data_IF_066264502134
#
_entry.id   IF_066264502134
#
_cell.length_a   1.000
_cell.length_b   1.000
_cell.length_c   1.000
_cell.angle_alpha   90.00
_cell.angle_beta   90.00
_cell.angle_gamma   90.00
#
_symmetry.space_group_name_H-M   'P 1'
#
loop_
_entity.id
_entity.type
_entity.pdbx_description
1 polymer ?
#
# COMPACT_ATOMS: atom_id res chain seq x y z
N UNK A 1 -5.30 -14.86 14.02
CA UNK A 1 -4.09 -15.56 13.79
C UNK A 1 -4.09 -17.70 13.31
N UNK A 2 -3.92 -17.48 12.86
CA UNK A 2 -3.67 -19.40 12.10
C UNK A 2 -2.42 -19.83 13.03
N UNK A 3 -2.61 -20.93 13.86
CA UNK A 3 -2.15 -21.97 13.96
C UNK A 3 -0.42 -22.15 13.18
N UNK A 4 0.30 -22.01 13.43
CA UNK A 4 1.37 -22.66 12.73
C UNK A 4 1.28 -23.93 12.06
N UNK A 5 1.07 -24.84 12.74
CA UNK A 5 0.68 -26.38 12.33
C UNK A 5 -0.33 -26.44 11.01
N UNK A 6 -1.05 -25.18 10.82
CA UNK A 6 -1.84 -25.12 9.63
C UNK A 6 -1.47 -24.04 8.56
N UNK A 7 -0.28 -23.83 8.44
CA UNK A 7 0.41 -22.91 7.69
C UNK A 7 1.45 -23.83 6.46
N UNK A 8 1.67 -23.87 5.30
CA UNK A 8 2.34 -24.80 4.65
C UNK A 8 3.85 -24.20 5.30
N UNK A 9 5.00 -25.29 5.68
CA UNK A 9 6.40 -24.58 5.66
C UNK A 9 7.12 -24.16 4.71
N UNK A 10 6.86 -23.85 3.63
CA UNK A 10 7.74 -23.42 2.57
C UNK A 10 6.77 -21.79 2.71
N UNK A 11 5.72 -21.49 3.20
CA UNK A 11 5.35 -20.34 3.16
C UNK A 11 5.93 -19.65 4.48
N UNK A 12 6.05 -19.80 5.56
CA UNK A 12 6.98 -20.10 7.71
C UNK A 12 8.21 -19.76 6.63
N UNK A 13 9.02 -20.50 5.80
CA UNK A 13 10.43 -20.28 5.63
C UNK A 13 10.59 -18.69 5.00
N UNK A 14 9.61 -18.18 4.18
CA UNK A 14 9.76 -16.97 3.72
C UNK A 14 9.43 -15.69 5.17
N UNK A 15 8.66 -16.17 5.51
CA UNK A 15 7.71 -15.01 6.62
C UNK A 15 6.85 -16.07 7.70
N UNK A 16 8.11 -15.69 8.69
CA UNK A 16 7.57 -16.50 10.17
C UNK A 16 6.89 -15.19 10.86
N UNK A 17 5.36 -15.67 10.71
CA UNK A 17 4.60 -14.94 11.38
C UNK A 17 2.86 -16.05 11.65
N UNK A 18 2.47 -15.42 12.48
CA UNK A 18 0.62 -16.00 12.42
C UNK A 18 -0.01 -14.99 11.79
N UNK A 19 0.23 -13.55 11.59
CA UNK A 19 -0.73 -12.85 10.65
C UNK A 19 -1.30 -13.10 9.60
N UNK A 20 -2.04 -13.36 9.22
CA UNK A 20 -2.89 -13.47 7.89
C UNK A 20 -2.88 -12.77 7.04
N UNK A 21 -2.73 -11.81 7.23
CA UNK A 21 -2.26 -10.23 6.11
C UNK A 21 -1.02 -10.82 5.35
N UNK A 22 -0.37 -10.69 6.29
CA UNK A 22 1.47 -10.92 6.17
C UNK A 22 1.45 -12.08 4.83
N UNK A 23 0.71 -13.26 5.70
CA UNK A 23 0.81 -15.02 5.23
C UNK A 23 0.51 -15.12 3.70
N UNK A 24 -0.94 -13.92 3.12
CA UNK A 24 -1.69 -13.72 2.10
C UNK A 24 -0.72 -12.96 1.10
N UNK A 25 0.22 -12.07 1.61
CA UNK A 25 1.21 -11.06 0.99
C UNK A 25 2.41 -12.81 0.55
N UNK A 26 2.83 -12.87 1.55
CA UNK A 26 3.74 -14.29 1.14
C UNK A 26 3.52 -15.21 0.09
N UNK A 27 1.94 -15.55 -0.02
CA UNK A 27 1.39 -15.89 -0.80
C UNK A 27 1.16 -15.81 -2.43
N UNK A 28 0.64 -14.78 -2.46
CA UNK A 28 0.58 -13.78 -3.47
C UNK A 28 2.28 -14.16 -4.22
N UNK A 29 3.04 -13.43 -3.24
CA UNK A 29 3.89 -13.63 -4.27
C UNK A 29 4.84 -14.74 -4.88
N UNK A 30 4.52 -15.91 -3.87
CA UNK A 30 4.66 -17.58 -4.30
C UNK A 30 4.10 -17.57 -5.45
N UNK A 31 2.34 -17.48 -5.70
CA UNK A 31 1.90 -17.72 -7.08
C UNK A 31 1.55 -17.34 -7.94
N UNK A 32 2.84 -15.70 -8.20
CA UNK A 32 2.46 -14.79 -9.29
C UNK A 32 3.62 -15.89 -9.73
N UNK A 33 4.04 -15.37 -11.57
CA UNK A 33 4.45 -15.76 -12.43
C UNK A 33 5.40 -14.60 -12.58
N UNK A 34 6.66 -14.57 -12.71
CA UNK A 34 7.47 -13.19 -13.20
C UNK A 34 6.95 -12.39 -13.91
N UNK A 35 6.66 -11.33 -13.98
CA UNK A 35 5.94 -10.15 -14.84
C UNK A 35 4.48 -10.34 -14.25
N UNK A 36 3.86 -11.12 -13.45
CA UNK A 36 2.61 -10.88 -12.75
C UNK A 36 2.47 -10.22 -11.86
N UNK A 37 1.20 -9.30 -11.95
CA UNK A 37 1.09 -8.17 -11.38
C UNK A 37 -0.22 -8.63 -10.10
N UNK A 38 0.35 -7.71 -9.19
CA UNK A 38 -0.63 -7.81 -7.87
C UNK A 38 -1.06 -6.60 -7.66
N UNK A 39 -2.37 -5.79 -7.17
CA UNK A 39 -3.02 -5.05 -6.50
C UNK A 39 -3.82 -6.25 -5.73
N UNK A 40 -3.41 -5.70 -4.34
CA UNK A 40 -4.03 -6.24 -3.43
C UNK A 40 -4.31 -5.21 -2.06
N UNK A 41 -5.44 -5.32 -1.16
CA UNK A 41 -5.98 -4.72 0.03
C UNK A 41 -5.50 -5.03 1.03
N UNK A 42 -4.28 -4.23 1.93
CA UNK A 42 -3.79 -4.53 3.42
C UNK A 42 -4.43 -3.39 4.47
N UNK A 43 -4.17 -4.18 5.58
CA UNK A 43 -4.54 -3.07 6.90
C UNK A 43 -3.29 -2.04 6.93
N UNK A 44 -3.59 -0.83 7.48
CA UNK A 44 -2.40 -0.03 7.11
C UNK A 44 -0.95 -0.61 8.52
N UNK A 45 -1.17 -1.36 9.04
CA UNK A 45 -0.62 -1.83 9.92
C UNK A 45 0.29 -2.87 9.21
N UNK A 46 0.18 -3.18 7.77
CA UNK A 46 1.25 -3.92 7.26
C UNK A 46 2.16 -3.21 7.05
N UNK A 47 1.77 -1.51 6.27
CA UNK A 47 2.49 -0.62 5.95
C UNK A 47 3.53 -0.06 6.69
N UNK A 48 3.72 0.09 7.82
CA UNK A 48 4.45 0.61 8.90
C UNK A 48 4.69 -0.20 10.43
N UNK A 49 4.36 -1.43 10.39
CA UNK A 49 4.38 -2.36 11.38
C UNK A 49 5.61 -2.59 11.42
N UNK A 50 6.06 -2.59 12.86
CA UNK A 50 7.43 -2.82 13.70
C UNK A 50 8.24 -3.93 13.74
N UNK A 51 7.41 -5.00 13.36
CA UNK A 51 8.07 -6.59 13.71
C UNK A 51 8.44 -7.07 12.56
N UNK A 52 9.39 -7.86 12.76
CA UNK A 52 10.85 -8.46 11.78
C UNK A 52 9.82 -9.19 10.35
N UNK A 53 8.64 -9.50 10.49
CA UNK A 53 8.29 -10.06 9.52
C UNK A 53 7.41 -8.73 8.72
N UNK A 54 6.93 -7.92 9.34
CA UNK A 54 6.39 -6.77 8.78
C UNK A 54 7.30 -5.98 7.99
N UNK A 55 8.49 -6.12 8.14
CA UNK A 55 9.56 -5.25 7.99
C UNK A 55 10.40 -6.08 6.23
N UNK A 56 10.31 -7.10 6.82
CA UNK A 56 10.51 -8.10 5.84
C UNK A 56 10.36 -8.17 4.21
N UNK A 57 9.06 -8.64 4.92
CA UNK A 57 8.42 -8.21 3.62
C UNK A 57 8.01 -6.86 2.84
N UNK A 58 7.78 -5.79 3.41
CA UNK A 58 7.78 -4.25 2.95
C UNK A 58 8.88 -4.57 1.75
N UNK A 59 10.51 -4.53 2.51
CA UNK A 59 12.16 -4.69 2.24
C UNK A 59 12.08 -6.05 0.88
N UNK A 60 11.48 -6.87 0.95
CA UNK A 60 11.27 -8.15 -0.24
C UNK A 60 10.44 -7.58 -1.40
N UNK A 61 9.36 -6.59 -1.34
CA UNK A 61 8.76 -5.84 -2.15
C UNK A 61 9.12 -4.99 -2.61
N UNK A 62 9.85 -4.33 -2.07
CA UNK A 62 10.58 -2.80 -2.65
C UNK A 62 11.68 -3.46 -3.29
N UNK A 63 12.92 -4.13 -2.58
CA UNK A 63 13.90 -4.86 -3.41
C UNK A 63 13.97 -5.71 -4.12
N UNK A 64 13.16 -6.34 -3.98
CA UNK A 64 13.20 -7.99 -5.03
C UNK A 64 11.78 -7.98 -6.26
N UNK A 65 11.26 -7.12 -5.84
CA UNK A 65 9.84 -7.15 -6.83
C UNK A 65 10.40 -5.58 -7.42
N UNK A 66 9.21 -5.04 -7.91
CA UNK A 66 8.63 -4.11 -8.64
C UNK A 66 7.80 -3.74 -7.56
N UNK A 67 7.91 -2.56 -6.74
CA UNK A 67 6.80 -1.97 -6.18
C UNK A 67 6.29 -0.50 -7.17
N UNK A 68 5.03 -0.45 -7.69
CA UNK A 68 4.81 0.41 -8.25
C UNK A 68 3.58 1.36 -7.56
N UNK A 69 2.92 1.58 -6.88
CA UNK A 69 1.61 1.85 -5.98
C UNK A 69 1.17 1.71 -4.87
N UNK A 70 1.21 2.45 -3.83
CA UNK A 70 0.41 2.47 -2.35
C UNK A 70 -0.61 3.44 -2.71
N UNK A 71 -1.78 3.00 -2.52
CA UNK A 71 -2.74 3.49 -2.69
C UNK A 71 -3.65 3.67 -0.96
N UNK A 72 -3.49 4.51 -0.35
CA UNK A 72 -4.10 5.13 1.00
C UNK A 72 -5.37 5.01 1.05
N UNK A 73 -6.07 4.43 1.60
CA UNK A 73 -8.19 4.53 1.72
C UNK A 73 -8.24 4.77 3.58
N UNK A 74 -9.38 5.63 3.59
CA UNK A 74 -9.81 6.24 4.92
C UNK A 74 -10.36 4.95 5.30
N UNK A 75 -10.13 5.01 6.47
CA UNK A 75 -11.22 3.82 7.88
C UNK A 75 -12.54 4.60 7.47
N UNK A 76 -13.35 3.35 7.67
CA UNK A 76 -14.76 3.45 7.28
C UNK A 76 -14.96 2.73 5.82
N UNK A 77 -14.19 2.57 4.83
CA UNK A 77 -13.99 2.26 3.33
C UNK A 77 -14.77 0.18 3.37
N UNK A 78 -14.65 0.03 4.23
CA UNK A 78 -15.25 -1.83 4.44
C UNK A 78 -16.41 -1.54 5.33
N UNK A 79 -17.08 -0.47 6.18
CA UNK A 79 -17.78 -0.36 7.03
C UNK A 79 -19.07 -1.02 6.42
N UNK A 80 -19.83 -2.13 6.98
CA UNK A 80 -19.88 -2.28 8.48
C UNK A 80 -18.48 -3.13 8.89
N UNK A 81 -18.50 -4.29 8.18
CA UNK A 81 -17.29 -5.29 8.49
C UNK A 81 -16.06 -5.10 9.17
N UNK A 82 -15.35 -3.90 8.23
CA UNK A 82 -13.81 -3.19 9.10
C UNK A 82 -13.84 -1.78 9.26
N UNK A 83 -13.96 -1.47 9.99
CA UNK A 83 -13.19 0.30 9.86
C UNK A 83 -12.22 0.98 10.51
N UNK A 84 -11.35 -0.20 9.97
CA UNK A 84 -9.69 0.46 10.35
C UNK A 84 -9.35 0.46 8.48
N UNK A 85 -8.11 2.20 9.03
CA UNK A 85 -7.79 2.44 7.57
C UNK A 85 -6.81 1.48 6.97
N UNK A 86 -6.76 1.01 5.74
CA UNK A 86 -6.48 0.81 4.88
C UNK A 86 -5.54 0.87 3.26
N UNK A 87 -5.13 0.16 2.98
CA UNK A 87 -4.16 1.16 1.39
C UNK A 87 -4.14 0.00 0.67
N UNK A 88 -3.95 -0.04 -0.83
CA UNK A 88 -4.07 -0.92 -1.95
C UNK A 88 -2.34 -0.60 -1.86
N UNK A 89 -1.80 -2.09 -2.35
CA UNK A 89 -0.39 -2.65 -2.84
C UNK A 89 -0.10 -3.06 -4.20
N UNK A 90 0.31 -2.04 -4.94
CA UNK A 90 0.35 -2.78 -6.51
C UNK A 90 1.60 -2.62 -6.86
N UNK A 91 1.96 -4.01 -7.43
CA UNK A 91 3.24 -4.93 -7.79
C UNK A 91 3.70 -5.44 -8.41
N UNK A 92 4.60 -5.61 -9.27
CA UNK A 92 4.80 -6.45 -10.38
C UNK A 92 5.95 -7.38 -9.97
N UNK A 93 5.89 -8.71 -9.60
CA UNK A 93 6.81 -9.92 -9.39
C UNK A 93 7.74 -9.88 -10.33
N UNK A 94 9.40 -9.57 -10.16
CA UNK A 94 10.28 -9.25 -10.92
C UNK A 94 11.52 -10.55 -10.44
N UNK A 95 11.20 -10.81 -8.94
CA UNK A 95 12.31 -11.35 -8.55
C UNK A 95 13.80 -10.75 -8.39
N UNK A 96 14.25 -9.20 -9.18
CA UNK A 96 15.19 -9.34 -9.32
C UNK A 96 15.38 -7.51 -9.52
N UNK A 97 14.48 -7.00 -8.70
CA UNK A 97 14.00 -5.34 -8.64
C UNK A 97 13.30 -4.62 -9.56
N UNK A 98 13.69 -3.79 -9.40
CA UNK A 98 13.04 -2.65 -10.53
C UNK A 98 11.96 -1.92 -9.79
N UNK A 99 12.01 -1.47 -8.89
CA UNK A 99 11.23 -0.75 -7.95
C UNK A 99 12.17 1.03 -8.02
N UNK A 100 11.51 1.82 -8.63
CA UNK A 100 12.22 3.36 -8.42
C UNK A 100 11.56 4.29 -8.14
N UNK A 101 10.68 5.50 -8.68
CA UNK A 101 10.02 5.95 -8.29
C UNK A 101 8.44 4.82 -7.83
N UNK A 102 7.75 5.08 -6.71
CA UNK A 102 6.31 4.99 -6.15
C UNK A 102 5.00 5.47 -5.90
N UNK A 103 4.51 5.49 -6.54
CA UNK A 103 3.15 6.18 -6.35
C UNK A 103 2.01 6.38 -5.27
N UNK A 104 2.63 7.24 -4.49
CA UNK A 104 1.69 7.24 -3.36
C UNK A 104 -0.01 8.56 -3.89
N UNK A 105 -1.01 7.91 -3.02
CA UNK A 105 -2.27 8.88 -3.42
C UNK A 105 -3.39 8.46 -1.95
N UNK A 106 -3.40 9.63 -1.52
CA UNK A 106 -4.06 10.11 -0.41
C UNK A 106 -5.63 10.14 -0.96
N UNK A 107 -6.63 8.83 -0.79
CA UNK A 107 -7.85 8.39 -1.21
C UNK A 107 -8.44 9.13 0.16
N UNK A 108 -9.37 9.90 -0.13
CA UNK A 108 -10.48 10.65 1.15
C UNK A 108 -11.42 9.99 0.88
N UNK A 109 -12.15 9.77 -0.37
CA UNK A 109 -13.40 9.35 -0.66
C UNK A 109 -13.72 8.51 -1.20
N UNK A 110 -14.58 7.57 -1.68
CA UNK A 110 -15.37 6.35 -2.67
C UNK A 110 -16.75 6.35 -3.12
N UNK A 111 -17.28 7.07 -3.00
CA UNK A 111 -18.42 7.68 -3.64
C UNK A 111 -19.47 7.08 -2.49
N UNK A 112 -19.06 6.72 -1.37
CA UNK A 112 -20.19 6.28 0.11
C UNK A 112 -19.48 7.21 1.15
N UNK A 113 -20.29 7.56 2.14
CA UNK A 113 -20.16 7.95 3.48
C UNK A 113 -19.37 6.55 4.21
N UNK A 114 -18.37 7.42 4.85
CA UNK A 114 -17.47 6.62 5.91
C UNK A 114 -18.23 5.64 7.43
N UNK A 115 -19.32 6.22 7.20
CA UNK A 115 -20.13 5.42 8.32
C UNK A 115 -21.07 3.91 8.06
N UNK A 116 -21.52 3.33 9.17
CA UNK A 116 -21.95 2.10 8.93
C UNK A 116 -23.61 1.80 7.21
N UNK A 117 -24.08 3.07 7.43
CA UNK A 117 -24.91 3.17 6.57
C UNK A 117 -24.17 3.14 5.06
N UNK A 118 -23.12 3.26 4.70
CA UNK A 118 -22.24 3.53 3.51
C UNK A 118 -23.33 4.15 2.57
N UNK A 119 -23.91 5.15 2.81
CA UNK A 119 -24.84 5.73 2.03
C UNK A 119 -23.93 6.23 0.32
N UNK A 120 -24.84 6.50 -0.89
CA UNK A 120 -24.13 7.42 -1.90
C UNK A 120 -23.58 8.91 -1.73
N UNK A 121 -22.56 9.15 -1.80
CA UNK A 121 -22.15 10.36 -2.20
C UNK A 121 -21.36 10.96 -3.13
N UNK A 122 -21.78 12.60 -3.60
CA UNK A 122 -20.59 12.81 -4.35
C UNK A 122 -19.28 12.40 -4.96
N UNK A 123 -18.64 13.10 -3.57
CA UNK A 123 -17.45 12.40 -3.46
C UNK A 123 -16.84 11.49 -4.09
N UNK A 124 -16.09 10.81 -4.94
CA UNK A 124 -15.41 9.90 -5.34
C UNK A 124 -14.33 9.95 -6.14
N UNK A 125 -12.71 9.62 -5.48
CA UNK A 125 -11.24 9.52 -5.81
C UNK A 125 -11.11 8.60 -7.18
N UNK A 126 -12.02 7.80 -7.03
CA UNK A 126 -11.85 6.17 -7.66
C UNK A 126 -11.72 6.33 -9.00
N UNK A 127 -12.39 7.65 -10.02
CA UNK A 127 -11.98 7.72 -11.12
C UNK A 127 -10.82 8.48 -10.83
N UNK A 128 -10.17 9.46 -10.29
CA UNK A 128 -8.92 10.49 -10.37
C UNK A 128 -8.11 9.41 -10.49
N UNK A 129 -8.03 8.35 -9.13
CA UNK A 129 -6.65 7.23 -8.85
C UNK A 129 -6.77 6.70 -10.60
N UNK A 130 -7.63 5.79 -11.68
CA UNK A 130 -7.77 4.76 -12.73
C UNK A 130 -7.20 6.28 -13.32
N UNK A 131 -7.66 7.23 -13.78
CA UNK A 131 -6.51 7.96 -14.95
C UNK A 131 -5.23 8.18 -14.57
N UNK A 132 -4.60 9.02 -13.24
CA UNK A 132 -3.23 8.97 -12.98
C UNK A 132 -2.75 7.92 -12.96
N UNK A 133 -3.58 6.80 -12.56
CA UNK A 133 -2.18 5.52 -12.26
C UNK A 133 -2.26 5.05 -14.02
N UNK A 134 -3.21 5.24 -15.12
CA UNK A 134 -2.38 5.11 -16.11
C UNK A 134 -1.80 5.70 -17.10
N UNK A 135 -1.49 7.08 -16.69
CA UNK A 135 -0.98 8.12 -16.81
C UNK A 135 0.08 8.80 -15.95
N UNK A 136 0.82 7.64 -15.24
CA UNK A 136 2.24 8.04 -14.17
C UNK A 136 3.35 8.52 -14.81
N UNK A 137 3.63 8.70 -15.80
CA UNK A 137 4.52 9.55 -16.61
C UNK A 137 4.24 11.13 -16.28
N UNK A 138 2.65 11.80 -15.81
CA UNK A 138 2.58 13.07 -15.46
C UNK A 138 2.18 13.40 -14.03
N UNK A 139 2.75 12.36 -12.88
CA UNK A 139 2.48 12.49 -11.60
C UNK A 139 4.16 13.15 -11.34
N UNK A 140 5.46 13.27 -12.39
CA UNK A 140 6.94 13.36 -11.79
C UNK A 140 6.80 14.92 -11.10
N UNK A 141 5.87 15.53 -11.46
CA UNK A 141 6.34 17.28 -11.03
C UNK A 141 5.50 17.43 -9.99
N UNK A 142 4.23 16.17 -9.45
CA UNK A 142 3.30 16.28 -8.70
C UNK A 142 4.32 16.76 -7.06
N UNK A 143 4.02 17.88 -6.27
CA UNK A 143 4.28 18.37 -4.84
C UNK A 143 3.67 17.12 -4.10
N UNK A 144 4.48 16.95 -2.91
CA UNK A 144 4.07 15.92 -1.23
C UNK A 144 2.96 16.62 -0.70
N UNK A 145 2.84 17.85 -1.03
CA UNK A 145 1.68 18.37 -0.13
C UNK A 145 0.63 18.41 -1.41
N UNK A 146 0.30 17.55 -2.62
CA UNK A 146 -0.69 17.23 -3.40
C UNK A 146 -1.32 15.89 -3.01
N UNK A 147 -2.16 15.20 -3.38
CA UNK A 147 -3.38 14.10 -3.03
C UNK A 147 -2.70 13.23 -3.71
N UNK A 148 -1.69 12.95 -4.93
CA UNK A 148 -0.79 12.46 -5.44
C UNK A 148 0.41 12.96 -5.61
N UNK A 149 1.48 11.92 -5.57
CA UNK A 149 3.41 12.29 -5.50
C UNK A 149 3.64 11.18 -5.84
N UNK A 150 4.86 11.40 -6.68
CA UNK A 150 5.63 10.41 -6.47
C UNK A 150 7.11 10.20 -5.24
N UNK A 151 7.63 9.01 -4.93
CA UNK A 151 8.45 8.68 -3.85
C UNK A 151 9.78 7.73 -4.57
N UNK A 152 10.54 8.37 -4.31
CA UNK A 152 12.02 7.85 -4.83
C UNK A 152 12.37 6.29 -3.76
N UNK A 153 12.83 5.18 -4.22
CA UNK A 153 13.01 4.05 -3.91
C UNK A 153 14.03 4.71 -2.68
N UNK A 154 14.55 5.52 -3.40
CA UNK A 154 15.85 5.67 -1.69
C UNK A 154 15.07 6.30 -1.00
N UNK A 155 14.26 6.95 -0.67
CA UNK A 155 13.48 7.81 0.55
C UNK A 155 12.99 6.27 1.34
N UNK A 156 12.12 5.79 0.54
CA UNK A 156 11.50 4.71 1.46
C UNK A 156 12.70 3.96 2.37
N UNK A 157 13.87 3.28 1.12
CA UNK A 157 14.80 2.73 2.18
C UNK A 157 15.43 3.70 3.56
N UNK A 158 15.62 4.50 2.77
CA UNK A 158 16.27 5.40 3.99
C UNK A 158 15.03 5.81 5.56
N UNK A 159 13.81 5.61 4.96
CA UNK A 159 12.96 5.21 6.30
C UNK A 159 12.78 4.28 6.41
N UNK A 160 13.25 3.13 6.67
CA UNK A 160 13.26 1.51 6.57
C UNK A 160 12.15 1.09 6.13
N UNK A 161 11.99 1.61 4.73
CA UNK A 161 10.88 0.57 4.11
C UNK A 161 9.09 0.90 4.51
N UNK A 162 8.90 2.26 5.20
CA UNK A 162 8.28 2.53 5.58
C UNK A 162 7.27 2.74 4.38
N UNK A 163 5.90 2.36 4.30
CA UNK A 163 5.17 2.58 3.11
C UNK A 163 3.72 3.43 3.44
N UNK A 164 3.85 3.92 4.51
CA UNK A 164 2.78 5.32 4.80
C UNK A 164 2.99 5.98 4.33
N UNK A 165 1.74 6.74 3.50
CA UNK A 165 2.07 8.00 3.21
C UNK A 165 2.12 8.81 3.76
N UNK A 166 1.56 8.79 4.96
CA UNK A 166 1.90 10.25 6.02
C UNK A 166 3.25 10.41 6.88
N UNK A 167 4.78 9.51 6.45
CA UNK A 167 6.19 9.81 6.01
C UNK A 167 6.48 10.53 5.06
N UNK A 168 5.70 10.54 3.80
CA UNK A 168 6.16 10.99 2.57
C UNK A 168 5.43 12.80 2.16
N UNK A 169 4.29 12.36 3.04
CA UNK A 169 3.45 13.51 2.45
C UNK A 169 3.77 14.80 3.42
N UNK A 170 3.97 16.14 2.77
CA UNK A 170 4.26 17.56 3.28
C UNK A 170 2.49 18.04 3.45
N UNK A 171 2.52 19.18 4.53
CA UNK A 171 1.68 20.13 4.75
C UNK A 171 1.92 21.41 4.46
N UNK A 172 1.68 22.02 3.78
CA UNK A 172 1.46 23.22 3.73
C UNK A 172 1.28 24.37 4.78
N UNK A 173 1.86 24.74 5.72
CA UNK A 173 1.66 25.54 6.77
C UNK A 173 1.31 27.20 6.41
N UNK A 174 0.39 27.17 6.30
CA UNK A 174 -0.44 29.18 5.98
C UNK A 174 -0.15 29.69 7.24
N UNK A 175 0.78 30.26 6.98
CA UNK A 175 1.07 31.26 8.19
C UNK A 175 -0.06 31.89 8.35
N UNK A 176 -1.24 31.77 9.33
CA UNK A 176 -2.31 32.97 9.93
C UNK A 176 -1.00 34.25 10.45
N UNK A 177 -1.49 35.22 9.54
CA UNK A 177 -1.32 36.27 10.10
C UNK A 177 -1.82 37.23 11.13
#
# INVERSE_FOLDING_TARGET
SLDAESVSGDLLKVCKTKKTELLFLTLFLRILKIGGRCACIVPDGVLFGSSKAHKDIRKGIVENQRLEAVISMPSGVFKPYAGVSTAILVFTKTEHGGTDNVWFYDMTADGFSLDDKRSPIADNDIPDIIERFKNLNKEADRKRTDKSFMVPKQDIVDNDYDLSINKYKEVEYVAVE
#
